data_IF_019784234395
#
_entry.id   IF_019784234395
#
_cell.length_a   1.000
_cell.length_b   1.000
_cell.length_c   1.000
_cell.angle_alpha   90.00
_cell.angle_beta   90.00
_cell.angle_gamma   90.00
#
_symmetry.space_group_name_H-M   'P 1'
#
loop_
_entity.id
_entity.type
_entity.pdbx_description
1 polymer ?
#
# COMPACT_ATOMS: atom_id res chain seq x y z
N UNK A 1 24.14 21.12 24.46
CA UNK A 1 23.87 20.53 23.06
C UNK A 1 25.73 20.68 22.31
N UNK A 2 26.03 19.50 22.37
CA UNK A 2 27.57 19.47 21.73
C UNK A 2 27.30 19.65 20.13
N UNK A 3 28.25 19.94 19.39
CA UNK A 3 28.28 20.10 17.99
C UNK A 3 28.13 18.46 17.14
N UNK A 4 28.77 17.72 18.25
CA UNK A 4 29.28 16.00 17.65
C UNK A 4 27.58 15.27 17.47
N UNK A 5 26.81 15.72 18.60
CA UNK A 5 25.33 15.38 18.96
C UNK A 5 24.21 16.04 17.41
N UNK A 6 24.49 17.08 16.87
CA UNK A 6 23.86 17.48 15.76
C UNK A 6 24.70 17.06 14.60
N UNK A 7 25.56 16.55 13.82
CA UNK A 7 26.49 15.70 12.87
C UNK A 7 25.26 14.27 13.13
N UNK A 8 25.55 13.70 14.06
CA UNK A 8 25.09 11.91 14.44
C UNK A 8 23.59 11.98 13.99
N UNK A 9 22.89 13.07 14.49
CA UNK A 9 21.49 13.14 14.34
C UNK A 9 21.03 13.04 12.82
N UNK A 10 22.09 14.59 12.10
CA UNK A 10 21.69 14.80 10.71
C UNK A 10 22.16 13.60 9.62
N UNK A 11 23.52 12.90 10.01
CA UNK A 11 23.31 11.73 9.33
C UNK A 11 22.82 10.39 9.52
N UNK A 12 22.30 10.19 10.61
CA UNK A 12 20.57 8.93 11.20
C UNK A 12 19.54 9.37 10.67
N UNK A 13 18.90 10.65 10.28
CA UNK A 13 17.73 10.86 9.41
C UNK A 13 18.42 11.60 8.50
N UNK A 14 19.25 11.28 7.31
CA UNK A 14 19.38 11.06 6.04
C UNK A 14 19.59 9.80 5.63
N UNK A 15 19.78 8.60 6.29
CA UNK A 15 20.49 7.17 6.35
C UNK A 15 18.71 6.48 6.34
N UNK A 16 18.08 7.07 7.39
CA UNK A 16 16.53 6.56 7.69
C UNK A 16 15.39 6.83 6.05
N UNK A 17 15.63 8.77 6.13
CA UNK A 17 14.87 9.20 4.51
C UNK A 17 15.83 7.77 3.17
N UNK A 18 16.92 7.34 3.02
CA UNK A 18 17.15 7.01 2.12
C UNK A 18 16.74 5.42 1.69
N UNK A 19 17.24 4.84 3.00
CA UNK A 19 16.42 3.49 3.79
C UNK A 19 14.86 3.53 3.42
N UNK A 20 14.15 4.64 3.83
CA UNK A 20 12.72 4.86 3.45
C UNK A 20 12.15 4.81 1.79
N UNK A 21 13.10 5.46 1.22
CA UNK A 21 12.95 5.79 -0.35
C UNK A 21 13.46 4.62 -0.93
N UNK A 22 14.38 3.72 -0.49
CA UNK A 22 14.70 2.55 -1.24
C UNK A 22 13.53 1.51 -1.13
N UNK A 23 13.07 1.46 0.40
CA UNK A 23 11.76 0.47 0.47
C UNK A 23 10.73 0.61 -0.51
N UNK A 24 10.08 1.72 -0.55
CA UNK A 24 8.99 2.70 -1.24
C UNK A 24 9.16 2.53 -2.70
N UNK A 25 10.44 2.34 -3.15
CA UNK A 25 10.61 2.07 -4.41
C UNK A 25 10.66 0.69 -5.07
N UNK A 26 11.62 0.24 -3.75
CA UNK A 26 10.89 -1.76 -4.09
C UNK A 26 10.05 -1.91 -4.55
N UNK A 27 9.01 -1.66 -3.20
CA UNK A 27 7.37 -1.72 -3.22
C UNK A 27 6.36 -1.45 -4.34
N UNK A 28 7.01 -0.46 -4.84
CA UNK A 28 6.52 0.25 -5.78
C UNK A 28 6.79 -0.78 -7.55
N UNK A 29 8.53 -1.34 -7.52
CA UNK A 29 8.68 -2.06 -8.43
C UNK A 29 8.10 -3.28 -8.50
N UNK A 30 8.65 -3.70 -7.05
CA UNK A 30 7.52 -4.90 -6.76
C UNK A 30 6.44 -5.22 -7.25
N UNK A 31 5.69 -3.92 -6.99
CA UNK A 31 3.63 -4.03 -7.42
C UNK A 31 3.73 -4.13 -9.00
N UNK A 32 4.60 -3.15 -9.69
CA UNK A 32 4.45 -3.15 -11.04
C UNK A 32 4.84 -4.37 -11.24
N UNK A 33 5.70 -5.28 -10.83
CA UNK A 33 6.34 -6.70 -11.65
C UNK A 33 4.92 -7.50 -11.52
N UNK A 34 4.67 -7.36 -10.01
CA UNK A 34 3.03 -8.47 -9.75
C UNK A 34 1.93 -8.14 -11.33
N UNK A 35 1.89 -6.76 -11.49
CA UNK A 35 0.47 -6.02 -11.97
C UNK A 35 0.92 -6.76 -13.38
N UNK A 36 1.88 -6.83 -13.67
CA UNK A 36 2.48 -7.45 -15.21
C UNK A 36 2.38 -8.63 -14.93
N UNK A 37 2.38 -9.44 -14.32
CA UNK A 37 2.70 -10.93 -14.23
C UNK A 37 3.92 -11.71 -14.12
N UNK A 38 5.05 -11.04 -13.99
CA UNK A 38 6.17 -10.84 -13.85
C UNK A 38 6.58 -11.93 -12.28
N UNK A 39 6.02 -11.96 -11.82
CA UNK A 39 5.82 -12.67 -10.17
C UNK A 39 4.88 -13.48 -10.08
N UNK A 40 4.91 -14.43 -9.58
CA UNK A 40 3.76 -15.42 -9.17
C UNK A 40 3.05 -15.05 -7.92
N UNK A 41 1.73 -15.16 -7.85
CA UNK A 41 0.81 -14.33 -6.78
C UNK A 41 1.39 -14.41 -5.64
N UNK A 42 1.92 -15.60 -5.53
CA UNK A 42 2.26 -15.87 -3.87
C UNK A 42 3.40 -15.46 -3.53
N UNK A 43 4.50 -15.34 -4.32
CA UNK A 43 5.43 -14.27 -3.89
C UNK A 43 5.37 -12.79 -3.74
N UNK A 44 4.65 -12.44 -4.86
CA UNK A 44 4.76 -11.12 -4.85
C UNK A 44 3.46 -10.41 -3.38
N UNK A 45 2.54 -11.71 -2.84
CA UNK A 45 2.21 -11.56 -1.37
C UNK A 45 3.20 -11.52 -0.51
N UNK A 46 3.85 -12.97 -0.24
CA UNK A 46 4.78 -12.77 0.76
C UNK A 46 5.55 -11.95 1.05
N UNK A 47 6.13 -11.42 -0.38
CA UNK A 47 7.17 -10.18 -0.55
C UNK A 47 6.09 -9.00 0.20
N UNK A 48 4.89 -8.71 -0.40
CA UNK A 48 4.62 -7.78 0.25
C UNK A 48 4.25 -7.59 1.92
N UNK A 49 3.56 -8.92 2.23
CA UNK A 49 3.51 -9.05 3.32
C UNK A 49 4.67 -9.28 4.59
N UNK A 50 6.09 -9.39 4.05
CA UNK A 50 7.19 -9.12 4.56
C UNK A 50 7.43 -8.09 4.94
N UNK A 51 7.03 -6.70 3.39
CA UNK A 51 7.47 -5.91 4.01
C UNK A 51 6.66 -4.75 4.84
N UNK A 52 5.76 -5.11 4.88
CA UNK A 52 4.30 -4.88 6.41
C UNK A 52 5.15 -5.13 7.41
N UNK A 53 5.61 -6.71 7.99
CA UNK A 53 6.22 -6.82 8.73
C UNK A 53 7.48 -6.09 9.31
N UNK A 54 8.26 -5.69 8.59
CA UNK A 54 9.38 -4.77 8.38
C UNK A 54 9.38 -3.33 9.32
N UNK A 55 8.06 -2.95 8.21
CA UNK A 55 7.32 -1.61 8.64
C UNK A 55 7.01 -1.78 10.09
N UNK A 56 6.03 -2.58 10.78
CA UNK A 56 5.77 -3.33 11.95
C UNK A 56 7.05 -2.62 13.19
N UNK A 57 8.46 -3.92 13.57
CA UNK A 57 9.60 -3.70 13.82
C UNK A 57 10.41 -2.60 13.65
N UNK A 58 10.21 -1.82 12.54
CA UNK A 58 10.97 -0.36 12.44
C UNK A 58 9.68 0.57 13.63
N UNK A 59 8.55 0.69 13.06
CA UNK A 59 7.73 1.06 14.42
C UNK A 59 7.96 0.81 15.64
N UNK A 60 7.79 -0.27 15.84
CA UNK A 60 7.75 -0.88 17.53
C UNK A 60 9.61 -0.18 17.83
N UNK A 61 10.59 -0.21 17.36
CA UNK A 61 11.44 0.12 17.68
C UNK A 61 11.83 1.44 17.99
N UNK A 62 11.30 1.91 17.16
CA UNK A 62 10.82 3.94 17.30
C UNK A 62 9.75 3.61 18.66
N UNK A 63 9.12 3.36 18.72
CA UNK A 63 8.28 3.02 20.38
C UNK A 63 8.97 2.60 21.27
N UNK A 64 9.98 1.83 21.51
CA UNK A 64 11.12 1.67 22.21
C UNK A 64 12.12 2.17 22.63
N UNK A 65 12.68 3.17 21.52
CA UNK A 65 13.29 4.19 21.70
C UNK A 65 13.35 5.26 22.94
N UNK A 66 11.59 5.75 23.07
CA UNK A 66 11.05 6.88 23.24
C UNK A 66 11.02 6.31 25.07
N UNK A 67 10.47 4.89 24.70
CA UNK A 67 10.39 4.15 26.09
C UNK A 67 12.03 4.27 27.06
N UNK A 68 12.67 4.36 26.32
CA UNK A 68 13.77 3.92 26.99
C UNK A 68 14.59 5.69 27.25
N UNK A 69 13.92 6.45 26.79
CA UNK A 69 14.24 7.69 26.73
C UNK A 69 13.74 8.22 28.33
N UNK A 70 12.51 7.89 28.36
CA UNK A 70 11.33 8.59 29.55
C UNK A 70 12.19 8.27 31.06
N UNK A 71 12.87 7.46 30.78
CA UNK A 71 13.37 6.60 32.06
C UNK A 71 13.67 7.44 33.60
N UNK A 72 13.79 8.44 33.39
CA UNK A 72 14.14 9.74 34.18
C UNK A 72 12.72 10.28 34.83
N UNK A 73 11.86 10.96 34.32
CA UNK A 73 10.54 11.68 34.50
C UNK A 73 9.19 10.60 34.61
N UNK A 74 9.60 10.08 35.90
CA UNK A 74 8.07 9.06 35.63
C UNK A 74 6.62 9.52 35.96
N UNK A 75 6.22 10.64 36.40
CA UNK A 75 5.73 12.06 36.65
C UNK A 75 4.57 12.33 35.94
N UNK A 76 5.24 11.99 34.21
CA UNK A 76 4.63 12.78 33.29
C UNK A 76 4.01 12.23 32.38
N UNK A 77 3.17 12.60 31.44
CA UNK A 77 1.73 11.57 30.63
C UNK A 77 2.78 10.20 29.52
N UNK A 78 2.63 9.68 29.16
CA UNK A 78 2.46 8.94 28.17
C UNK A 78 2.92 9.84 27.06
N UNK A 79 3.87 10.00 26.51
CA UNK A 79 4.19 10.84 24.99
C UNK A 79 3.43 10.48 23.96
N UNK A 80 2.43 11.08 23.18
CA UNK A 80 1.96 11.18 22.11
C UNK A 80 2.35 10.21 21.35
N UNK A 81 3.90 10.38 21.22
CA UNK A 81 4.99 9.76 20.10
C UNK A 81 4.88 8.74 20.10
N UNK A 82 4.99 8.03 21.35
CA UNK A 82 5.30 6.29 21.99
C UNK A 82 4.09 5.86 21.69
N UNK A 83 2.59 6.12 22.01
CA UNK A 83 1.55 5.93 21.42
C UNK A 83 1.56 5.55 19.59
N UNK A 84 1.82 6.54 19.14
CA UNK A 84 1.39 6.94 17.14
C UNK A 84 2.43 5.79 16.93
N UNK A 85 3.57 5.64 17.72
CA UNK A 85 4.70 4.31 16.86
C UNK A 85 3.83 3.07 17.05
N UNK A 86 3.16 3.25 18.25
CA UNK A 86 3.02 1.50 18.88
C UNK A 86 1.62 1.17 18.22
N UNK A 87 0.72 2.36 18.05
CA UNK A 87 -0.06 1.97 17.35
C UNK A 87 -0.03 1.41 15.46
N UNK A 88 1.37 2.37 15.18
CA UNK A 88 1.99 2.33 13.72
C UNK A 88 2.20 0.92 13.87
N UNK A 89 3.03 0.20 14.63
CA UNK A 89 3.35 -1.00 14.42
C UNK A 89 2.57 -1.95 14.63
N UNK A 90 1.43 -1.77 15.59
CA UNK A 90 0.11 -2.83 15.52
C UNK A 90 -0.38 -2.78 13.68
N UNK A 91 -0.70 -1.71 13.21
CA UNK A 91 -1.45 -1.47 11.97
C UNK A 91 -0.60 -2.95 11.26
N UNK A 92 0.85 -2.13 11.06
CA UNK A 92 1.46 -2.60 9.95
C UNK A 92 1.91 -4.31 10.19
N UNK A 93 2.16 -4.35 11.80
CA UNK A 93 1.86 -6.28 11.89
C UNK A 93 0.77 -6.93 11.49
N UNK A 94 -0.62 -6.10 11.99
CA UNK A 94 -1.86 -6.98 11.90
C UNK A 94 -1.97 -6.96 10.17
N UNK A 95 -1.35 -6.33 9.25
CA UNK A 95 -1.64 -6.15 8.05
C UNK A 95 -0.62 -6.91 7.51
N UNK A 96 0.26 -7.47 7.87
CA UNK A 96 1.62 -8.43 7.45
C UNK A 96 1.44 -9.57 7.77
N UNK A 97 0.83 -10.39 8.91
CA UNK A 97 0.57 -11.02 8.97
C UNK A 97 -1.22 -11.94 8.29
N UNK A 98 -2.37 -10.41 8.47
CA UNK A 98 -3.25 -10.91 7.48
C UNK A 98 -3.18 -11.36 6.24
N UNK A 99 -2.23 -10.37 5.54
CA UNK A 99 -1.34 -10.98 4.35
C UNK A 99 -0.61 -12.14 4.14
N UNK A 100 -0.12 -12.86 5.50
CA UNK A 100 0.18 -14.06 5.04
C UNK A 100 -0.96 -14.68 5.26
N UNK A 101 -1.75 -14.33 6.03
CA UNK A 101 -3.26 -15.88 6.29
C UNK A 101 -4.48 -15.71 5.14
N UNK A 102 -4.18 -14.49 4.09
CA UNK A 102 -5.39 -14.78 3.56
C UNK A 102 -4.96 -15.69 2.20
N UNK A 103 -5.32 -16.30 1.49
CA UNK A 103 -5.57 -16.99 0.11
C UNK A 103 -4.89 -16.30 -0.58
N UNK A 104 -3.98 -16.83 -1.50
CA UNK A 104 -3.95 -15.75 -3.02
C UNK A 104 -5.01 -15.38 -3.73
N UNK A 105 -5.21 -14.60 -4.07
CA UNK A 105 -6.61 -14.12 -5.17
C UNK A 105 -6.51 -14.59 -6.91
N UNK A 106 -7.44 -15.51 -7.00
CA UNK A 106 -7.43 -16.76 -8.49
C UNK A 106 -6.75 -15.20 -9.60
N UNK A 107 -7.28 -13.96 -9.44
CA UNK A 107 -7.24 -13.09 -10.41
C UNK A 107 -5.56 -13.07 -10.99
N UNK A 108 -4.91 -12.62 -9.51
CA UNK A 108 -3.27 -12.56 -9.42
C UNK A 108 -2.77 -13.82 -10.13
N UNK A 109 -3.10 -14.86 -9.85
CA UNK A 109 -2.62 -16.44 -10.71
C UNK A 109 -2.81 -16.43 -11.82
N UNK A 110 -3.87 -15.93 -12.09
CA UNK A 110 -4.04 -16.12 -14.29
C UNK A 110 -3.35 -15.22 -14.50
N UNK A 111 -3.04 -13.74 -14.09
CA UNK A 111 -2.34 -12.61 -14.09
C UNK A 111 -0.82 -12.97 -14.87
N UNK A 112 -0.79 -14.12 -13.50
CA UNK A 112 1.16 -14.51 -13.97
C UNK A 112 1.33 -15.39 -14.86
N UNK A 113 0.09 -16.40 -14.67
CA UNK A 113 0.35 -17.89 -16.05
C UNK A 113 -0.15 -17.21 -17.18
N UNK A 114 -0.70 -15.94 -17.50
CA UNK A 114 -1.33 -15.19 -18.77
C UNK A 114 0.49 -14.71 -19.47
N UNK A 115 1.23 -14.07 -18.53
CA UNK A 115 2.62 -13.41 -18.58
C UNK A 115 3.20 -14.46 -18.94
N UNK A 116 3.53 -15.63 -18.11
CA UNK A 116 4.42 -16.65 -18.68
C UNK A 116 3.94 -17.89 -18.52
N UNK A 117 3.32 -18.79 -19.71
CA UNK A 117 2.66 -19.67 -19.31
C UNK A 117 3.27 -21.04 -19.46
N UNK A 118 4.67 -20.90 -19.13
CA UNK A 118 6.02 -22.05 -18.68
C UNK A 118 5.84 -22.03 -17.16
N UNK A 119 5.40 -21.26 -16.31
CA UNK A 119 5.28 -21.20 -14.96
C UNK A 119 3.92 -20.68 -14.16
N UNK A 120 3.49 -21.71 -13.01
CA UNK A 120 2.81 -21.85 -12.42
C UNK A 120 2.07 -20.71 -12.16
N UNK A 121 0.73 -19.73 -12.39
CA UNK A 121 0.49 -18.63 -11.98
C UNK A 121 0.69 -18.15 -10.33
N UNK A 122 0.40 -19.37 -9.29
CA UNK A 122 0.17 -19.10 -8.37
C UNK A 122 1.90 -18.92 -7.59
N UNK A 123 2.11 -20.65 -7.93
CA UNK A 123 3.51 -20.78 -7.10
C UNK A 123 5.04 -20.23 -7.99
N UNK A 124 4.61 -20.19 -8.77
CA UNK A 124 6.45 -19.90 -9.55
C UNK A 124 6.83 -21.39 -10.13
N UNK A 125 5.97 -22.70 -10.42
CA UNK A 125 6.67 -23.95 -9.97
C UNK A 125 6.73 -24.11 -12.39
N UNK A 126 7.61 -24.48 -12.36
CA UNK A 126 7.69 -24.92 -14.50
C UNK A 126 7.09 -25.66 -14.30
N UNK A 127 5.87 -25.35 -15.34
CA UNK A 127 5.09 -26.39 -15.50
C UNK A 127 4.59 -26.29 -17.33
N UNK A 128 6.46 -25.82 -18.14
CA UNK A 128 6.13 -26.29 -19.75
C UNK A 128 5.71 -27.71 -20.11
N UNK A 129 6.52 -28.77 -19.23
CA UNK A 129 6.27 -29.94 -19.83
C UNK A 129 5.10 -30.96 -18.91
N UNK A 130 4.14 -29.98 -18.57
CA UNK A 130 3.13 -30.50 -17.50
C UNK A 130 1.86 -31.08 -18.66
N UNK A 131 1.58 -31.85 -18.69
CA UNK A 131 0.14 -32.32 -19.71
C UNK A 131 -0.92 -32.51 -18.54
N UNK A 132 -1.11 -32.37 -17.01
CA UNK A 132 -2.00 -32.22 -16.05
C UNK A 132 -2.51 -30.84 -15.99
N UNK A 133 -3.93 -30.49 -16.02
CA UNK A 133 -4.47 -29.08 -15.98
C UNK A 133 -4.04 -28.85 -14.20
N UNK A 134 -3.40 -28.98 -13.85
CA UNK A 134 -3.11 -28.38 -12.55
C UNK A 134 -1.64 -28.69 -11.70
N UNK A 135 -1.27 -27.51 -11.10
CA UNK A 135 0.52 -27.69 -10.78
C UNK A 135 0.28 -28.34 -9.77
N UNK A 136 1.44 -29.29 -9.93
CA UNK A 136 1.61 -30.41 -9.11
C UNK A 136 2.23 -30.10 -7.62
N UNK A 137 2.55 -28.95 -7.56
CA UNK A 137 3.26 -28.33 -6.40
C UNK A 137 1.96 -27.65 -5.86
N UNK A 138 1.63 -27.02 -6.15
CA UNK A 138 0.11 -26.65 -5.12
C UNK A 138 -1.19 -26.89 -5.52
N UNK A 139 -1.46 -27.43 -6.62
CA UNK A 139 -2.44 -28.20 -6.85
C UNK A 139 -3.81 -27.05 -7.64
N UNK A 140 -3.20 -26.12 -8.17
CA UNK A 140 -3.66 -24.63 -8.68
C UNK A 140 -4.49 -25.19 -10.33
N UNK A 141 -5.70 -25.10 -10.23
CA UNK A 141 -6.13 -25.23 -11.70
C UNK A 141 -5.43 -24.46 -12.72
N UNK A 142 -5.08 -24.89 -13.74
CA UNK A 142 -4.29 -23.55 -14.94
C UNK A 142 -5.58 -23.54 -15.76
N UNK A 143 -5.91 -22.41 -15.64
CA UNK A 143 -7.31 -22.02 -16.80
C UNK A 143 -6.56 -21.70 -18.08
N UNK A 144 -7.32 -21.89 -19.41
CA UNK A 144 -7.48 -21.58 -20.17
C UNK A 144 -7.37 -20.13 -20.21
N UNK A 145 -6.31 -19.44 -20.95
CA UNK A 145 -6.26 -17.88 -21.54
C UNK A 145 -7.51 -16.87 -22.19
N UNK A 146 -8.42 -17.94 -22.44
CA UNK A 146 -9.82 -17.59 -23.31
C UNK A 146 -11.03 -17.44 -22.27
N UNK A 147 -10.74 -18.67 -20.91
CA UNK A 147 -11.73 -18.55 -19.87
C UNK A 147 -11.74 -17.68 -18.94
N UNK A 148 -10.75 -16.48 -18.80
CA UNK A 148 -10.84 -15.47 -18.03
C UNK A 148 -10.63 -14.16 -18.91
N UNK A 149 -11.58 -13.25 -18.36
CA UNK A 149 -11.41 -11.68 -18.51
C UNK A 149 -10.57 -10.96 -17.35
N UNK A 150 -9.27 -10.45 -18.11
CA UNK A 150 -8.30 -9.68 -17.67
C UNK A 150 -8.56 -8.34 -17.70
N UNK A 151 -8.98 -7.48 -16.42
CA UNK A 151 -8.55 -6.00 -16.05
C UNK A 151 -7.40 -5.24 -16.85
N UNK A 152 -7.60 -4.62 -17.96
CA UNK A 152 -6.55 -3.63 -18.90
C UNK A 152 -5.61 -2.77 -17.80
N UNK A 153 -4.55 -2.89 -17.55
CA UNK A 153 -3.69 -1.81 -16.63
C UNK A 153 -3.41 -1.00 -17.19
N UNK A 154 -3.34 -0.51 -18.27
CA UNK A 154 -3.06 0.87 -18.59
C UNK A 154 -4.10 1.88 -18.90
N UNK A 155 -4.52 1.85 -17.66
CA UNK A 155 -5.73 3.34 -17.47
C UNK A 155 -4.77 4.94 -17.67
N UNK A 156 -3.70 4.52 -17.66
CA UNK A 156 -3.05 5.95 -17.42
C UNK A 156 -2.79 6.14 -18.90
N UNK A 157 -3.50 5.56 -19.96
CA UNK A 157 -3.57 5.78 -21.35
C UNK A 157 -5.26 6.37 -21.80
N UNK A 158 -5.49 6.85 -20.77
CA UNK A 158 -7.22 7.18 -20.59
C UNK A 158 -7.33 8.10 -21.92
N UNK A 159 -6.23 9.15 -22.21
CA UNK A 159 -6.40 10.17 -23.03
C UNK A 159 -6.20 9.85 -24.17
N UNK A 160 -5.43 8.40 -24.37
CA UNK A 160 -5.16 8.47 -26.21
C UNK A 160 -6.01 7.15 -26.46
N UNK A 161 -7.60 7.19 -26.15
CA UNK A 161 -8.52 5.94 -26.56
C UNK A 161 -8.41 4.92 -25.62
N UNK A 162 -7.72 4.75 -24.57
CA UNK A 162 -7.46 3.43 -23.86
C UNK A 162 -9.13 3.31 -23.60
N UNK A 163 -9.48 1.14 -23.20
CA UNK A 163 -10.65 0.34 -23.32
C UNK A 163 -10.72 -0.35 -21.78
N UNK A 164 -11.37 -0.46 -21.34
CA UNK A 164 -11.94 -1.58 -20.47
C UNK A 164 -12.79 -2.48 -20.97
N UNK A 165 -12.67 -4.04 -20.94
CA UNK A 165 -13.29 -4.63 -21.65
C UNK A 165 -14.11 -5.27 -20.61
N UNK A 166 -13.34 -5.79 -19.24
CA UNK A 166 -13.74 -5.61 -18.35
C UNK A 166 -13.24 -4.80 -17.40
N UNK A 167 -14.40 -4.97 -16.15
CA UNK A 167 -14.45 -4.49 -14.12
C UNK A 167 -14.58 -5.75 -13.61
N UNK A 168 -13.35 -5.99 -12.76
CA UNK A 168 -13.59 -6.47 -11.98
C UNK A 168 -14.93 -6.39 -10.59
N UNK A 169 -15.98 -7.30 -10.11
CA UNK A 169 -16.77 -6.70 -9.37
C UNK A 169 -15.53 -6.29 -7.74
N UNK A 170 -14.84 -6.38 -7.86
CA UNK A 170 -13.95 -6.16 -6.42
C UNK A 170 -13.65 -4.78 -6.86
N UNK A 171 -13.01 -4.19 -7.93
CA UNK A 171 -12.78 -3.16 -8.24
C UNK A 171 -13.95 -1.88 -7.57
N UNK A 172 -14.68 -2.41 -8.23
CA UNK A 172 -16.10 -1.26 -7.74
C UNK A 172 -16.54 -0.95 -6.56
N UNK A 173 -16.22 -2.37 -5.51
CA UNK A 173 -16.07 -2.26 -4.17
C UNK A 173 -15.39 -2.05 -3.83
N UNK A 174 -14.02 -1.75 -4.20
CA UNK A 174 -13.01 -0.79 -3.85
C UNK A 174 -12.97 0.18 -3.70
N UNK A 175 -13.32 0.96 -5.22
CA UNK A 175 -13.43 2.15 -5.56
C UNK A 175 -14.19 2.71 -4.52
N UNK A 176 -15.56 2.55 -4.16
CA UNK A 176 -16.16 3.00 -3.02
C UNK A 176 -16.10 3.00 -1.47
N UNK A 177 -15.35 1.54 -1.39
CA UNK A 177 -14.59 1.60 0.23
C UNK A 177 -13.24 2.87 0.23
N UNK A 178 -12.87 2.94 -1.19
CA UNK A 178 -11.47 3.68 -0.55
C UNK A 178 -12.43 5.29 -0.82
N UNK A 179 -12.87 5.87 -1.46
CA UNK A 179 -13.69 6.49 -1.63
C UNK A 179 -14.32 7.41 -0.26
N UNK A 180 -14.74 6.35 0.68
CA UNK A 180 -14.98 6.59 1.79
C UNK A 180 -14.40 6.69 2.69
N UNK A 181 -13.32 5.94 3.18
CA UNK A 181 -11.94 5.79 3.65
C UNK A 181 -11.13 7.24 3.31
N UNK A 182 -11.09 7.58 1.89
CA UNK A 182 -10.43 8.77 1.77
C UNK A 182 -11.43 10.05 2.26
N UNK A 183 -12.31 9.95 2.33
CA UNK A 183 -13.54 10.92 3.03
C UNK A 183 -13.39 10.84 4.52
N UNK A 184 -13.28 9.65 5.32
CA UNK A 184 -13.16 9.59 6.91
C UNK A 184 -11.97 9.61 6.95
N UNK A 185 -10.60 10.03 6.30
CA UNK A 185 -9.60 10.27 6.55
C UNK A 185 -9.47 11.55 6.64
N UNK A 186 -10.07 12.70 5.70
CA UNK A 186 -10.40 14.47 5.64
C UNK A 186 -10.66 14.89 6.79
N UNK A 187 -11.81 14.26 7.06
CA UNK A 187 -12.87 14.30 8.55
C UNK A 187 -11.53 14.30 9.70
N UNK A 188 -11.25 12.67 9.75
CA UNK A 188 -10.27 12.95 11.03
C UNK A 188 -9.22 14.09 11.06
N UNK A 189 -8.49 14.36 9.85
CA UNK A 189 -7.23 15.38 9.48
C UNK A 189 -7.69 16.68 10.12
N UNK A 190 -8.73 17.35 8.83
CA UNK A 190 -9.51 18.49 9.98
C UNK A 190 -9.88 18.43 10.83
N UNK A 191 -10.22 17.33 12.12
CA UNK A 191 -10.84 17.17 13.35
C UNK A 191 -8.94 17.87 14.18
N UNK A 192 -7.71 16.75 13.96
CA UNK A 192 -6.56 17.13 14.02
C UNK A 192 -5.85 17.84 13.58
N UNK A 193 -6.41 18.71 12.34
CA UNK A 193 -5.67 20.40 12.43
C UNK A 193 -6.56 21.57 13.30
N UNK A 194 -7.96 20.62 13.54
CA UNK A 194 -8.37 22.21 14.21
C UNK A 194 -8.46 21.85 16.03
N UNK A 195 -7.68 20.70 16.31
CA UNK A 195 -7.62 20.51 17.85
C UNK A 195 -6.30 20.78 18.03
N UNK A 196 -4.93 20.84 16.79
CA UNK A 196 -3.54 21.19 17.09
C UNK A 196 -3.91 22.79 17.18
N UNK A 197 -4.99 23.67 16.06
CA UNK A 197 -5.40 24.89 16.52
C UNK A 197 -5.75 25.06 17.66
N UNK A 198 -6.42 24.77 18.65
CA UNK A 198 -7.00 25.08 19.62
C UNK A 198 -5.92 24.58 21.00
N UNK A 199 -4.98 23.73 20.83
CA UNK A 199 -4.18 23.63 21.88
C UNK A 199 -2.93 24.62 21.83
N UNK A 200 -2.51 25.45 20.80
CA UNK A 200 -1.74 25.86 20.55
C UNK A 200 -1.96 27.51 20.55
N UNK A 201 -2.86 27.76 19.82
CA UNK A 201 -3.20 28.97 19.73
C UNK A 201 -3.00 30.41 20.50
N UNK A 202 -2.72 29.64 21.81
CA UNK A 202 -2.17 30.43 22.88
C UNK A 202 -1.00 30.43 23.55
N UNK A 203 -0.31 29.63 22.79
CA UNK A 203 1.45 29.46 23.26
C UNK A 203 2.15 30.57 22.22
N UNK A 204 1.75 30.91 20.97
CA UNK A 204 2.86 31.47 20.20
C UNK A 204 2.93 30.56 19.36
N UNK A 205 2.93 30.77 18.08
CA UNK A 205 2.82 30.01 16.77
C UNK A 205 4.62 29.31 16.35
N UNK A 206 5.82 29.00 17.16
CA UNK A 206 6.47 28.60 16.62
C UNK A 206 7.04 27.17 15.86
N UNK A 207 6.62 27.27 15.00
CA UNK A 207 7.07 26.01 13.64
C UNK A 207 6.71 24.87 14.00
N UNK A 208 5.80 24.60 15.07
CA UNK A 208 4.82 22.90 15.05
C UNK A 208 3.95 22.49 14.17
N UNK A 209 3.41 23.87 13.46
CA UNK A 209 2.36 23.95 12.42
C UNK A 209 2.69 23.32 11.11
N UNK A 210 4.01 23.06 10.59
CA UNK A 210 4.80 22.88 9.22
C UNK A 210 4.40 21.61 8.66
N UNK A 211 4.46 20.63 9.60
CA UNK A 211 4.70 19.31 9.60
C UNK A 211 3.26 18.29 8.81
N UNK A 212 2.50 18.95 9.75
CA UNK A 212 1.04 18.60 8.62
C UNK A 212 0.66 19.04 7.39
N UNK A 213 1.13 20.28 7.73
CA UNK A 213 0.65 21.26 6.59
C UNK A 213 1.45 20.73 4.59
N UNK A 214 2.67 20.02 5.08
CA UNK A 214 3.34 19.54 3.96
C UNK A 214 2.93 17.76 3.46
N UNK A 215 2.83 16.98 4.75
CA UNK A 215 2.71 15.52 4.84
C UNK A 215 1.15 15.36 3.91
N UNK A 216 0.17 16.16 4.87
CA UNK A 216 -1.33 16.28 4.39
C UNK A 216 -1.58 16.70 2.67
N UNK A 217 -0.81 17.52 1.88
CA UNK A 217 -1.23 18.02 0.50
C UNK A 217 -0.04 16.60 -0.28
N UNK A 218 0.29 15.93 0.15
CA UNK A 218 1.22 14.82 -0.69
C UNK A 218 0.42 13.41 -0.33
N UNK A 219 -0.26 13.06 0.67
CA UNK A 219 -1.22 11.89 0.93
C UNK A 219 -2.36 12.29 0.23
N UNK A 220 -3.05 13.22 0.05
CA UNK A 220 -4.14 14.24 -0.37
C UNK A 220 -3.96 13.87 -2.08
N UNK A 221 -2.75 14.34 -2.48
CA UNK A 221 -2.47 13.83 -3.58
C UNK A 221 -2.52 12.64 -4.45
N UNK A 222 -1.64 11.88 -3.34
CA UNK A 222 -1.25 10.45 -3.84
C UNK A 222 -2.53 9.85 -4.21
N UNK A 223 -3.59 10.01 -2.84
CA UNK A 223 -4.51 9.48 -2.69
C UNK A 223 -5.74 9.61 -4.09
N UNK A 224 -5.94 10.88 -3.83
CA UNK A 224 -6.88 11.82 -5.23
C UNK A 224 -6.54 11.47 -6.48
N UNK A 225 -5.23 11.44 -6.49
CA UNK A 225 -4.68 10.45 -7.92
C UNK A 225 -4.90 9.23 -8.20
N UNK A 226 -4.82 8.27 -7.63
CA UNK A 226 -5.41 6.80 -7.57
C UNK A 226 -6.89 6.69 -7.59
N UNK A 227 -7.85 7.21 -6.75
CA UNK A 227 -9.17 7.92 -6.74
C UNK A 227 -9.70 7.98 -7.99
N UNK A 228 -8.99 9.21 -8.81
CA UNK A 228 -10.01 9.68 -10.06
C UNK A 228 -9.23 8.53 -10.73
N UNK A 229 -8.10 7.69 -11.07
CA UNK A 229 -7.98 6.69 -12.19
C UNK A 229 -8.79 5.05 -11.83
N UNK A 230 -9.00 5.31 -11.08
CA UNK A 230 -10.81 4.21 -10.38
C UNK A 230 -11.78 4.71 -10.98
N UNK A 231 -12.13 6.17 -10.63
CA UNK A 231 -13.14 6.75 -11.30
C UNK A 231 -13.49 6.33 -12.79
N UNK A 232 -12.09 7.12 -13.35
CA UNK A 232 -12.24 7.11 -14.85
C UNK A 232 -12.82 5.41 -15.51
N UNK A 233 -12.13 4.20 -14.96
CA UNK A 233 -12.19 3.07 -15.03
C UNK A 233 -13.74 2.82 -14.77
N UNK A 234 -14.33 2.85 -13.68
CA UNK A 234 -15.30 2.49 -13.19
C UNK A 234 -16.27 3.29 -14.49
N UNK A 235 -16.24 4.64 -14.66
CA UNK A 235 -17.05 5.33 -15.69
C UNK A 235 -17.13 5.04 -16.99
N UNK A 236 -15.93 4.91 -17.73
CA UNK A 236 -15.82 4.24 -18.64
C UNK A 236 -16.33 2.93 -19.04
N UNK A 237 -16.38 1.73 -17.92
CA UNK A 237 -17.06 0.46 -17.86
C UNK A 237 -18.45 0.45 -18.23
N UNK A 238 -19.56 1.52 -16.88
CA UNK A 238 -20.27 1.89 -17.16
C UNK A 238 -21.22 2.93 -17.80
N UNK A 239 -20.47 3.26 -19.02
CA UNK A 239 -20.81 3.91 -19.81
C UNK A 239 -20.87 2.96 -21.39
N UNK A 240 -20.17 1.29 -21.34
CA UNK A 240 -20.13 0.60 -22.36
C UNK A 240 -21.18 -0.61 -22.51
N UNK A 241 -21.13 -0.41 -21.05
CA UNK A 241 -22.74 -1.47 -20.50
C UNK A 241 -23.75 -0.99 -21.12
N UNK A 242 -24.03 0.29 -20.70
CA UNK A 242 -24.88 1.41 -21.06
C UNK A 242 -25.08 0.94 -22.14
N UNK A 243 -24.20 0.90 -22.96
CA UNK A 243 -24.17 1.18 -24.68
C UNK A 243 -24.24 -0.62 -25.44
N UNK A 244 -24.80 -1.67 -24.65
CA UNK A 244 -24.53 -2.44 -24.76
C UNK A 244 -23.22 -3.52 -25.73
N UNK A 245 -22.00 -2.92 -25.09
CA UNK A 245 -20.94 -3.74 -25.89
C UNK A 245 -20.16 -3.94 -24.62
N UNK A 246 -20.91 -4.90 -24.11
CA UNK A 246 -20.01 -5.38 -23.25
C UNK A 246 -20.94 -7.20 -22.83
#
# INVERSE_FOLDING_TARGET
>A
MTTGSITTFVVLVIVIFVAIGVMIWWALRSNAKQKQGKVCAQKAQSQMAMMFLILGIANAGLAFGEMVNIRGEIEQQLPIEMIVWTLGAMVFFGKGIMMLSKPVRETDCVHAYEYDSTRCGRCGYDVEHIESKACPECGWEMKRSDEVRIESDMVWRFWKGWRIDYLEPSTVKDFWLGTFLLFLFFIILIVLIFAQYLLYKDKGMDYAYYIPLFAIPLIVMTTVSFQVLQAVRVWQYGKRVAQGMV
#
